data_IF_739189360337
#
_entry.id   IF_739189360337
#
_cell.length_a   1.000
_cell.length_b   1.000
_cell.length_c   1.000
_cell.angle_alpha   90.00
_cell.angle_beta   90.00
_cell.angle_gamma   90.00
#
_symmetry.space_group_name_H-M   'P 1'
#
loop_
_entity.id
_entity.type
_entity.pdbx_description
1 polymer ?
#
# COMPACT_ATOMS: atom_id res chain seq x y z
N UNK A 1 17.84 70.30 23.73
CA UNK A 1 18.65 69.04 24.72
C UNK A 1 17.87 68.61 24.79
N UNK A 2 17.36 67.11 24.87
CA UNK A 2 16.46 65.80 25.11
C UNK A 2 17.12 66.20 26.78
N UNK A 3 15.94 66.11 27.44
CA UNK A 3 15.57 66.02 28.71
C UNK A 3 15.60 64.33 29.14
N UNK A 4 16.89 63.80 29.92
CA UNK A 4 17.10 62.51 29.90
C UNK A 4 15.44 62.03 30.82
N UNK A 5 14.91 61.10 30.07
CA UNK A 5 13.97 60.11 30.86
C UNK A 5 14.37 60.33 32.30
N UNK A 6 13.16 60.66 33.56
CA UNK A 6 13.66 60.35 34.64
C UNK A 6 13.66 58.26 34.91
N UNK A 7 14.38 58.25 36.22
CA UNK A 7 14.65 56.97 36.14
C UNK A 7 13.34 55.99 36.63
N UNK A 8 12.25 56.31 36.51
CA UNK A 8 10.56 56.17 36.24
C UNK A 8 10.85 54.84 35.53
N UNK A 9 11.29 54.85 33.73
CA UNK A 9 10.65 54.33 33.22
C UNK A 9 12.00 52.88 32.84
N UNK A 10 13.09 53.31 33.61
CA UNK A 10 14.21 52.11 33.74
C UNK A 10 13.79 51.22 34.91
N UNK A 11 13.14 51.57 36.15
CA UNK A 11 12.69 51.09 37.13
C UNK A 11 11.82 49.71 36.65
N UNK A 12 10.29 50.81 35.78
CA UNK A 12 9.42 49.93 35.55
C UNK A 12 9.75 48.63 34.07
N UNK A 13 10.89 48.96 33.44
CA UNK A 13 11.15 47.92 32.63
C UNK A 13 12.09 46.80 33.06
N UNK A 14 13.18 47.20 34.35
CA UNK A 14 13.64 46.20 35.58
C UNK A 14 12.90 45.58 36.25
N UNK A 15 11.48 46.26 36.37
CA UNK A 15 10.53 44.89 37.03
C UNK A 15 10.07 44.62 36.47
N UNK A 16 9.15 44.38 35.03
CA UNK A 16 8.27 43.92 34.36
C UNK A 16 9.95 42.79 33.87
N UNK A 17 11.05 42.88 33.91
CA UNK A 17 11.96 41.85 33.15
C UNK A 17 12.35 40.97 34.58
N UNK A 18 12.22 41.49 35.50
CA UNK A 18 12.50 40.80 36.94
C UNK A 18 11.11 39.87 37.49
N UNK A 19 9.82 40.34 36.87
CA UNK A 19 8.89 39.30 36.95
C UNK A 19 8.10 38.28 36.30
N UNK A 20 8.79 38.80 34.85
CA UNK A 20 8.94 37.83 33.91
C UNK A 20 9.61 36.60 33.87
N UNK A 21 10.59 37.29 34.43
CA UNK A 21 11.96 35.75 34.52
C UNK A 21 11.60 35.21 35.84
N UNK A 22 10.44 35.46 37.00
CA UNK A 22 10.30 35.28 38.19
C UNK A 22 9.16 34.26 37.80
N UNK A 23 8.17 34.47 36.50
CA UNK A 23 7.11 33.74 36.47
C UNK A 23 7.96 33.04 35.39
N UNK A 24 8.96 32.54 34.63
CA UNK A 24 9.71 31.89 33.62
C UNK A 24 10.14 31.05 34.38
N UNK A 25 11.22 31.03 35.23
CA UNK A 25 11.69 30.13 36.31
C UNK A 25 10.24 29.30 36.99
N UNK A 26 9.42 30.13 37.66
CA UNK A 26 8.22 29.34 38.28
C UNK A 26 7.61 28.32 37.26
N UNK A 27 7.44 28.62 36.03
CA UNK A 27 6.40 27.76 35.05
C UNK A 27 8.20 26.37 34.67
N UNK A 28 8.95 26.70 34.54
CA UNK A 28 10.22 26.10 33.88
C UNK A 28 10.23 24.63 35.45
N UNK A 29 10.49 25.35 36.89
CA UNK A 29 9.74 24.59 38.02
C UNK A 29 9.16 23.48 37.92
N UNK A 30 7.58 24.30 37.82
CA UNK A 30 6.24 23.33 37.71
C UNK A 30 6.60 22.54 36.55
N UNK A 31 7.17 22.79 35.41
CA UNK A 31 7.18 22.05 34.46
C UNK A 31 8.16 20.65 34.88
N UNK A 32 9.34 21.22 35.72
CA UNK A 32 10.22 19.78 35.96
C UNK A 32 9.60 19.11 37.45
N UNK A 33 8.15 19.11 37.72
CA UNK A 33 7.67 18.90 38.71
C UNK A 33 6.87 17.88 37.93
N UNK A 34 5.98 18.55 37.23
CA UNK A 34 4.71 17.22 36.25
C UNK A 34 5.93 16.35 35.92
N UNK A 35 7.19 16.63 35.14
CA UNK A 35 7.84 15.76 34.26
C UNK A 35 8.23 14.52 35.84
N UNK A 36 8.53 15.06 37.11
CA UNK A 36 8.88 14.00 38.34
C UNK A 36 7.84 13.38 38.57
N UNK A 37 6.43 13.75 38.17
CA UNK A 37 5.28 12.92 38.83
C UNK A 37 4.62 12.69 37.18
N UNK A 38 5.03 12.64 36.60
CA UNK A 38 4.66 12.05 34.99
C UNK A 38 5.08 10.30 35.16
N UNK A 39 6.21 9.83 35.54
CA UNK A 39 6.06 8.56 35.83
C UNK A 39 5.25 7.45 36.10
N UNK A 40 3.94 8.41 36.62
CA UNK A 40 2.53 7.46 36.63
C UNK A 40 1.59 7.25 36.33
N UNK A 41 2.00 7.80 34.98
CA UNK A 41 1.33 8.26 33.78
C UNK A 41 1.59 7.68 32.24
N UNK A 42 0.61 6.36 32.37
CA UNK A 42 1.14 5.60 30.76
C UNK A 42 1.46 6.30 29.78
N UNK A 43 1.06 7.64 29.43
CA UNK A 43 1.24 8.78 28.35
C UNK A 43 2.27 9.23 27.55
N UNK A 44 2.58 9.11 26.95
CA UNK A 44 4.03 9.44 26.27
C UNK A 44 4.15 10.68 25.60
N UNK A 45 2.54 11.62 25.81
CA UNK A 45 2.40 12.80 25.69
C UNK A 45 2.97 13.44 26.32
N UNK A 46 2.86 13.41 27.46
CA UNK A 46 2.76 14.00 28.77
C UNK A 46 4.40 14.70 29.55
N UNK A 47 4.89 13.55 29.24
CA UNK A 47 6.85 13.93 29.28
C UNK A 47 7.31 14.99 28.48
N UNK A 48 6.67 14.54 27.00
CA UNK A 48 7.06 15.50 26.08
C UNK A 48 6.59 17.03 26.06
N UNK A 49 5.12 17.04 26.47
CA UNK A 49 4.79 18.04 26.35
C UNK A 49 5.03 18.75 27.97
N UNK A 50 5.74 18.12 28.88
CA UNK A 50 6.38 18.38 30.32
C UNK A 50 7.68 18.98 29.73
N UNK A 51 8.51 18.50 29.11
CA UNK A 51 9.99 18.81 28.17
C UNK A 51 10.25 19.89 27.32
N UNK A 52 8.77 19.94 26.48
CA UNK A 52 8.90 21.36 26.18
C UNK A 52 8.52 22.96 27.04
N UNK A 53 7.64 22.50 27.55
CA UNK A 53 7.23 23.61 28.63
C UNK A 53 8.48 23.84 29.52
N UNK A 54 9.18 22.91 29.87
CA UNK A 54 10.42 23.42 30.73
C UNK A 54 11.69 24.01 29.39
N UNK A 55 11.85 23.34 28.20
CA UNK A 55 12.70 24.25 27.73
C UNK A 55 12.07 25.89 27.48
N UNK A 56 11.06 25.64 27.07
CA UNK A 56 10.40 26.94 26.16
C UNK A 56 10.18 28.01 27.43
N UNK A 57 9.79 27.56 28.28
CA UNK A 57 9.57 28.43 29.10
C UNK A 57 10.49 29.75 29.82
N UNK A 58 11.96 29.56 29.95
CA UNK A 58 12.92 30.43 29.99
C UNK A 58 13.03 31.00 28.78
N UNK A 59 13.02 30.75 27.57
CA UNK A 59 13.90 31.50 26.36
C UNK A 59 12.84 32.41 25.99
N UNK A 60 10.97 31.82 26.07
CA UNK A 60 10.21 32.93 26.04
C UNK A 60 9.58 33.57 26.47
N UNK A 61 9.58 33.42 27.95
CA UNK A 61 10.14 34.02 29.02
C UNK A 61 10.82 35.83 29.07
N UNK A 62 12.40 35.24 28.72
CA UNK A 62 13.03 36.37 28.23
C UNK A 62 12.96 37.14 27.76
N UNK A 63 12.16 36.57 26.28
CA UNK A 63 11.80 37.30 24.90
C UNK A 63 10.48 38.30 25.18
N UNK A 64 9.51 37.69 25.90
CA UNK A 64 8.42 38.10 26.41
C UNK A 64 8.29 38.92 27.39
N UNK A 65 9.46 39.01 28.30
CA UNK A 65 9.66 39.87 29.16
C UNK A 65 11.16 41.48 28.28
N UNK A 66 11.57 41.30 27.70
CA UNK A 66 12.45 41.86 26.77
C UNK A 66 11.42 42.58 25.69
N UNK A 67 10.09 41.99 25.29
CA UNK A 67 9.09 42.84 24.74
C UNK A 67 8.52 43.45 25.19
N UNK A 68 8.24 43.47 26.68
CA UNK A 68 7.11 44.27 27.11
C UNK A 68 8.20 45.19 28.13
N UNK A 69 9.37 45.07 28.65
CA UNK A 69 9.86 45.93 29.02
C UNK A 69 10.51 47.19 27.62
N UNK A 70 11.07 46.66 26.17
CA UNK A 70 11.01 47.47 25.40
C UNK A 70 9.85 48.35 25.03
N UNK A 71 8.91 48.58 25.30
CA UNK A 71 7.79 49.35 25.18
C UNK A 71 7.76 50.25 26.36
N UNK A 72 7.80 50.02 27.58
CA UNK A 72 7.93 50.32 28.68
C UNK A 72 9.32 51.94 28.73
N UNK A 73 10.18 51.70 27.87
CA UNK A 73 11.24 52.85 27.37
C UNK A 73 10.60 53.74 26.37
N UNK A 74 10.83 54.62 26.58
CA UNK A 74 10.73 55.86 25.68
C UNK A 74 12.06 56.07 24.57
N UNK A 75 11.70 54.44 23.90
CA UNK A 75 13.02 54.80 22.28
C UNK A 75 12.36 55.19 21.06
N UNK A 76 13.15 56.02 20.86
CA UNK A 76 12.89 56.34 19.25
C UNK A 76 12.14 55.55 18.46
N UNK A 77 11.23 56.13 17.23
CA UNK A 77 10.26 55.21 16.34
C UNK A 77 11.67 54.15 15.69
N UNK A 78 12.66 54.57 15.09
CA UNK A 78 13.07 53.58 14.43
C UNK A 78 14.09 52.64 15.59
N UNK A 79 14.31 52.73 16.21
CA UNK A 79 14.57 51.92 17.53
C UNK A 79 13.93 50.81 17.87
N UNK A 80 12.56 51.70 17.87
CA UNK A 80 11.64 50.14 18.75
C UNK A 80 11.19 49.20 17.09
N UNK A 81 11.13 49.76 16.17
CA UNK A 81 11.06 48.91 14.98
C UNK A 81 12.09 48.03 15.18
N UNK A 82 13.48 48.22 14.72
CA UNK A 82 14.26 47.74 14.52
C UNK A 82 14.63 46.19 16.11
N UNK A 83 14.16 46.84 16.98
CA UNK A 83 14.21 45.95 18.47
C UNK A 83 12.86 44.82 17.89
N UNK A 84 11.76 45.77 17.95
CA UNK A 84 10.59 45.17 17.95
C UNK A 84 10.83 43.15 16.52
N UNK A 85 11.31 44.10 15.71
CA UNK A 85 11.92 42.63 14.32
C UNK A 85 12.80 41.81 15.07
N UNK A 86 13.89 42.44 15.59
CA UNK A 86 15.02 41.58 16.46
C UNK A 86 14.12 40.51 17.10
N UNK A 87 13.14 41.00 18.64
CA UNK A 87 12.66 40.17 19.23
C UNK A 87 11.62 39.57 18.55
N UNK A 88 10.86 39.46 17.46
CA UNK A 88 9.94 38.28 16.87
C UNK A 88 11.08 37.84 16.14
N UNK A 89 11.98 38.12 15.49
CA UNK A 89 13.00 36.95 15.16
C UNK A 89 13.23 36.15 15.96
N UNK A 90 13.63 36.16 16.55
CA UNK A 90 14.24 35.20 18.05
C UNK A 90 13.16 34.46 18.37
N UNK A 91 12.09 34.97 18.69
CA UNK A 91 10.85 34.28 19.37
C UNK A 91 10.56 33.12 18.16
N UNK A 92 10.74 33.63 16.73
CA UNK A 92 9.72 32.55 15.91
C UNK A 92 11.24 31.63 15.84
N UNK A 93 12.92 32.00 16.06
CA UNK A 93 13.44 31.25 15.77
C UNK A 93 13.17 29.60 17.46
N UNK A 94 13.22 30.45 18.39
CA UNK A 94 13.03 29.51 19.58
C UNK A 94 11.67 29.17 19.56
N UNK A 95 10.56 28.96 18.88
CA UNK A 95 9.47 28.14 18.39
C UNK A 95 9.89 27.14 17.65
N UNK A 96 10.70 27.62 16.30
CA UNK A 96 10.78 26.57 15.52
C UNK A 96 11.73 25.77 15.75
N UNK A 97 12.86 25.79 17.00
CA UNK A 97 13.87 24.69 17.42
C UNK A 97 13.24 23.90 18.23
N UNK A 98 11.96 24.40 19.05
CA UNK A 98 11.35 24.27 20.35
C UNK A 98 10.10 22.92 19.17
N UNK A 99 9.66 23.00 18.27
CA UNK A 99 9.04 22.40 17.37
C UNK A 99 9.87 21.45 16.79
N UNK A 100 11.23 21.63 15.62
CA UNK A 100 12.03 20.54 15.74
C UNK A 100 12.56 19.60 16.66
N UNK A 101 12.46 19.77 17.78
CA UNK A 101 12.46 18.64 19.07
C UNK A 101 11.33 18.28 19.53
N UNK A 102 10.15 18.60 19.28
CA UNK A 102 8.88 18.18 19.27
C UNK A 102 8.29 16.93 18.47
N UNK A 103 8.61 17.52 17.08
CA UNK A 103 8.56 16.30 15.96
C UNK A 103 9.32 15.42 16.53
N UNK A 104 10.59 15.45 16.12
CA UNK A 104 11.65 14.86 16.45
C UNK A 104 11.52 13.57 17.46
N UNK A 105 11.11 14.22 18.62
CA UNK A 105 10.90 13.43 20.07
C UNK A 105 9.08 12.57 19.98
N UNK A 106 8.47 12.88 18.96
CA UNK A 106 7.58 12.10 18.83
C UNK A 106 7.69 10.89 17.50
N UNK A 107 8.53 11.18 16.98
CA UNK A 107 9.14 10.25 15.80
C UNK A 107 9.74 9.09 16.58
N UNK A 108 10.97 9.30 17.51
CA UNK A 108 11.42 8.51 18.19
C UNK A 108 10.64 7.49 19.34
N UNK A 109 9.51 8.02 19.93
CA UNK A 109 8.20 7.51 20.72
C UNK A 109 7.39 6.16 20.06
N UNK A 110 6.62 6.90 18.78
CA UNK A 110 6.59 5.54 17.35
C UNK A 110 7.25 5.24 17.35
N UNK A 111 8.45 5.01 16.99
CA UNK A 111 9.66 4.09 16.30
C UNK A 111 9.63 3.22 17.22
N UNK A 112 9.73 3.38 18.91
CA UNK A 112 10.23 2.33 20.00
C UNK A 112 8.92 1.77 20.14
N UNK A 113 7.67 2.06 19.93
CA UNK A 113 6.18 1.25 20.00
C UNK A 113 6.55 0.17 18.83
N UNK A 114 7.03 0.79 17.39
CA UNK A 114 6.77 -0.33 16.12
C UNK A 114 8.01 -1.18 16.14
N UNK A 115 8.67 -1.38 16.80
CA UNK A 115 10.15 -2.05 16.79
C UNK A 115 10.82 -1.82 15.10
N UNK A 116 10.88 -0.40 14.81
CA UNK A 116 11.28 -0.04 13.31
C UNK A 116 12.93 -0.03 13.44
N UNK A 117 13.25 -0.24 12.63
CA UNK A 117 14.62 -0.32 12.33
C UNK A 117 15.38 1.23 12.70
N UNK A 118 16.14 1.01 13.12
CA UNK A 118 16.89 2.41 13.68
C UNK A 118 17.42 2.95 12.72
N UNK A 119 17.13 2.80 11.24
CA UNK A 119 18.29 3.74 10.19
C UNK A 119 16.55 4.83 9.77
N UNK A 120 15.30 3.95 9.39
CA UNK A 120 13.96 4.68 9.12
C UNK A 120 13.59 5.75 10.17
N UNK A 121 14.02 5.58 11.56
CA UNK A 121 13.66 6.61 12.40
C UNK A 121 14.79 7.98 12.26
N UNK A 122 15.71 7.56 11.83
CA UNK A 122 16.93 8.60 12.03
C UNK A 122 16.48 9.69 10.02
N UNK A 123 16.20 8.42 9.46
CA UNK A 123 15.94 9.91 7.81
C UNK A 123 14.31 10.58 8.47
N UNK A 124 13.48 9.97 9.02
CA UNK A 124 12.37 10.46 9.19
C UNK A 124 12.36 12.06 10.00
N UNK A 125 13.31 11.77 11.03
CA UNK A 125 13.11 12.98 11.99
C UNK A 125 14.47 13.74 11.51
N UNK A 126 15.11 13.53 10.66
CA UNK A 126 16.16 14.53 9.63
C UNK A 126 14.94 15.07 8.83
N UNK A 127 14.32 14.73 7.48
CA UNK A 127 13.64 15.60 7.00
C UNK A 127 12.56 16.25 7.59
N UNK A 128 11.92 15.94 8.90
CA UNK A 128 10.95 17.04 9.62
C UNK A 128 11.96 17.84 10.34
N UNK A 129 12.80 17.52 11.08
CA UNK A 129 13.39 18.72 11.08
C UNK A 129 14.28 19.92 10.30
N UNK A 130 14.27 19.31 8.90
CA UNK A 130 15.26 20.42 7.85
C UNK A 130 13.66 21.14 7.39
N UNK A 131 12.33 20.36 7.48
CA UNK A 131 11.02 21.28 7.15
C UNK A 131 10.92 21.99 8.05
N UNK A 132 10.93 21.97 9.30
CA UNK A 132 10.84 22.73 10.47
C UNK A 132 11.26 24.02 10.49
N UNK A 133 12.80 24.17 10.76
CA UNK A 133 13.80 24.59 10.80
C UNK A 133 13.51 25.43 9.43
N UNK A 134 13.62 24.48 7.91
CA UNK A 134 13.61 25.37 7.07
C UNK A 134 12.36 26.58 6.66
N UNK A 135 10.89 26.24 6.89
CA UNK A 135 9.88 27.02 7.39
C UNK A 135 10.16 27.94 8.71
N UNK A 136 10.70 27.96 9.84
CA UNK A 136 11.36 28.57 10.71
C UNK A 136 12.26 29.60 10.13
N UNK A 137 13.11 29.35 9.53
CA UNK A 137 14.25 30.47 8.82
C UNK A 137 12.76 31.12 7.90
N UNK A 138 12.30 31.23 6.93
CA UNK A 138 11.65 31.82 6.48
C UNK A 138 11.00 33.21 6.69
N UNK A 139 10.28 32.31 8.21
CA UNK A 139 9.35 33.58 9.00
C UNK A 139 10.38 34.00 9.46
N UNK A 140 11.14 33.92 9.92
CA UNK A 140 12.46 34.54 10.76
C UNK A 140 13.15 35.70 9.79
N UNK A 141 13.11 35.22 8.80
CA UNK A 141 13.64 36.52 7.37
C UNK A 141 12.40 37.38 7.35
N UNK A 142 11.65 36.68 6.89
CA UNK A 142 10.45 37.76 6.72
C UNK A 142 9.84 38.80 7.71
N UNK A 143 10.35 38.11 9.00
CA UNK A 143 10.09 39.34 10.18
C UNK A 143 11.41 40.32 10.71
N UNK A 144 12.74 40.18 9.96
CA UNK A 144 13.11 40.82 9.93
C UNK A 144 13.38 41.95 8.32
N UNK A 145 12.24 41.55 7.67
CA UNK A 145 11.90 42.26 6.89
C UNK A 145 12.93 42.22 5.33
N UNK A 146 13.51 41.15 5.20
CA UNK A 146 13.61 40.05 4.15
C UNK A 146 12.42 39.75 3.48
N UNK A 147 13.08 40.60 2.31
CA UNK A 147 11.64 39.35 1.01
C UNK A 147 12.04 38.32 1.22
N UNK A 148 11.06 37.09 1.68
CA UNK A 148 11.10 35.52 1.46
C UNK A 148 10.87 34.80 -0.26
N UNK A 149 10.32 36.00 -1.01
CA UNK A 149 9.67 35.99 -2.05
C UNK A 149 10.26 34.59 -3.46
N UNK A 150 11.88 35.49 -3.60
CA UNK A 150 12.84 34.78 -4.20
C UNK A 150 13.05 33.15 -3.59
N UNK A 151 13.01 33.19 -2.18
CA UNK A 151 13.76 31.75 -1.55
C UNK A 151 12.38 30.99 -1.80
N UNK A 152 11.06 31.32 -1.66
CA UNK A 152 9.82 30.70 -2.26
C UNK A 152 9.78 30.26 -3.48
N UNK A 153 10.13 31.31 -4.20
CA UNK A 153 10.34 30.73 -5.96
C UNK A 153 11.08 29.26 -5.94
N UNK A 154 12.21 29.79 -5.82
CA UNK A 154 13.58 28.28 -5.43
C UNK A 154 12.95 27.35 -5.04
N UNK A 155 12.58 27.10 -3.94
CA UNK A 155 11.82 26.25 -3.08
C UNK A 155 10.67 25.84 -3.92
N UNK A 156 10.08 26.23 -4.44
CA UNK A 156 8.51 25.90 -5.03
C UNK A 156 9.46 24.92 -6.11
N UNK A 157 10.08 25.35 -6.78
CA UNK A 157 10.57 24.79 -8.21
C UNK A 157 11.45 23.31 -7.50
N UNK A 158 12.44 23.42 -6.67
CA UNK A 158 12.89 22.48 -6.03
C UNK A 158 11.92 21.57 -5.68
N UNK A 159 10.95 21.93 -5.06
CA UNK A 159 9.94 20.80 -4.72
C UNK A 159 9.04 20.20 -5.67
N UNK A 160 8.97 21.35 -6.62
CA UNK A 160 8.74 20.23 -8.02
C UNK A 160 9.00 18.90 -8.62
N UNK A 161 10.48 19.78 -8.44
CA UNK A 161 11.61 18.16 -8.92
C UNK A 161 11.68 17.12 -8.10
N UNK A 162 11.97 17.65 -6.75
CA UNK A 162 11.77 16.34 -5.32
C UNK A 162 10.39 15.58 -5.62
N UNK A 163 9.10 16.19 -5.66
CA UNK A 163 7.70 15.68 -6.25
C UNK A 163 7.96 14.80 -7.50
N UNK A 164 8.40 15.20 -8.84
CA UNK A 164 9.04 14.35 -9.87
C UNK A 164 9.73 13.57 -9.50
N UNK A 165 10.55 12.95 -8.86
CA UNK A 165 11.57 12.32 -8.76
C UNK A 165 10.83 11.41 -7.61
N UNK A 166 9.66 11.51 -6.31
CA UNK A 166 9.20 10.59 -5.93
C UNK A 166 8.04 10.17 -6.61
N UNK A 167 7.33 10.72 -8.18
CA UNK A 167 6.51 10.00 -8.05
C UNK A 167 5.65 8.78 -8.14
N UNK A 168 6.73 7.75 -8.49
CA UNK A 168 6.34 6.00 -8.53
C UNK A 168 6.64 6.25 -6.60
N UNK A 169 6.92 6.72 -6.04
CA UNK A 169 6.60 5.88 -4.60
C UNK A 169 5.68 6.28 -4.35
N UNK A 170 5.19 7.61 -4.67
CA UNK A 170 3.70 8.03 -4.11
C UNK A 170 2.61 7.31 -4.80
N UNK A 171 2.85 6.82 -6.04
CA UNK A 171 2.17 5.86 -6.98
C UNK A 171 1.36 5.04 -6.65
N UNK A 172 2.93 4.01 -6.15
CA UNK A 172 2.58 2.47 -5.49
C UNK A 172 2.31 2.94 -3.69
N UNK A 173 2.19 3.77 -2.83
CA UNK A 173 1.84 4.35 -2.30
C UNK A 173 0.24 4.66 -2.28
N UNK A 174 -0.12 5.45 -3.02
CA UNK A 174 -1.79 5.39 -3.04
C UNK A 174 -2.60 4.34 -3.56
N UNK A 175 -1.73 3.72 -4.86
CA UNK A 175 -2.39 2.07 -5.01
C UNK A 175 -2.65 0.84 -4.11
N UNK A 176 -1.54 0.77 -2.89
CA UNK A 176 -1.52 0.02 -2.12
C UNK A 176 -2.92 -0.14 -1.11
N UNK A 177 -2.71 1.59 -0.58
CA UNK A 177 -3.74 2.03 0.17
C UNK A 177 -5.13 1.85 -0.42
N UNK A 178 -5.13 2.01 -1.49
CA UNK A 178 -6.29 1.87 -2.23
C UNK A 178 -6.99 0.58 -2.79
N UNK A 179 -5.83 -0.93 -2.86
CA UNK A 179 -6.51 -2.27 -2.72
C UNK A 179 -6.93 -2.55 -1.36
N UNK A 180 -6.38 -2.21 -0.35
CA UNK A 180 -6.47 -2.30 1.06
C UNK A 180 -7.76 -1.51 1.30
N UNK A 181 -7.98 -0.57 1.12
CA UNK A 181 -9.17 0.02 1.19
C UNK A 181 -10.58 -0.80 0.19
N UNK A 182 -10.19 -1.06 -0.91
CA UNK A 182 -11.51 -1.78 -1.53
C UNK A 182 -11.49 -3.27 -1.70
N UNK A 183 -10.74 -4.19 -1.21
CA UNK A 183 -10.72 -4.85 -0.97
C UNK A 183 -10.73 -6.35 -1.87
N UNK A 184 -10.42 -5.61 -2.62
CA UNK A 184 -10.04 -6.17 -4.01
C UNK A 184 -9.47 -7.27 -4.64
N UNK A 185 -8.34 -7.16 -3.95
CA UNK A 185 -7.51 -9.10 -3.01
C UNK A 185 -7.08 -8.61 -1.77
N UNK A 186 -7.18 -9.88 -1.21
CA UNK A 186 -6.54 -10.33 0.19
C UNK A 186 -5.89 -11.78 0.43
N UNK A 187 -4.65 -11.11 1.49
CA UNK A 187 -3.81 -12.67 1.71
C UNK A 187 -4.25 -13.73 1.60
N UNK A 188 -3.97 -14.79 0.74
CA UNK A 188 -4.42 -15.69 0.86
C UNK A 188 -5.50 -15.91 -0.88
N UNK A 189 -5.68 -15.10 -1.59
CA UNK A 189 -6.89 -15.20 -2.72
C UNK A 189 -5.38 -15.49 -3.96
N UNK A 190 -6.08 -16.18 -4.57
CA UNK A 190 -5.31 -17.05 -5.41
C UNK A 190 -5.81 -15.37 -7.30
N UNK A 191 -4.37 -15.01 -7.47
CA UNK A 191 -4.56 -14.08 -8.82
C UNK A 191 -3.80 -14.23 -9.47
N UNK A 192 -4.40 -13.79 -11.12
CA UNK A 192 -3.97 -13.55 -12.09
C UNK A 192 -3.76 -12.07 -12.60
N UNK A 193 -2.84 -11.51 -13.45
CA UNK A 193 -2.19 -10.27 -13.85
C UNK A 193 -2.30 -10.48 -15.48
N UNK A 194 -3.01 -9.62 -16.27
CA UNK A 194 -2.70 -9.91 -17.71
C UNK A 194 -1.28 -9.53 -18.10
N UNK A 195 -0.32 -9.12 -17.56
CA UNK A 195 0.85 -9.31 -18.14
C UNK A 195 1.28 -10.80 -17.87
N UNK A 196 0.44 -11.71 -16.92
CA UNK A 196 1.50 -13.12 -16.99
C UNK A 196 1.50 -13.23 -15.57
N UNK A 197 1.93 -12.79 -15.10
CA UNK A 197 1.92 -13.17 -13.23
C UNK A 197 0.69 -13.90 -12.88
N UNK A 198 1.24 -14.90 -11.73
CA UNK A 198 0.27 -15.52 -11.07
C UNK A 198 0.65 -16.03 -9.82
N UNK A 199 -0.42 -16.09 -8.74
CA UNK A 199 -0.45 -16.74 -7.65
C UNK A 199 -0.83 -16.50 -6.44
N UNK A 200 -1.06 -17.12 -5.44
CA UNK A 200 -1.18 -16.86 -4.04
C UNK A 200 -1.00 -15.41 -3.52
N UNK A 201 -1.70 -14.60 -2.98
CA UNK A 201 -0.86 -13.17 -2.33
C UNK A 201 -0.83 -13.82 -0.79
N UNK A 202 0.48 -13.64 -0.57
CA UNK A 202 1.08 -13.66 0.69
C UNK A 202 0.89 -12.14 1.77
N UNK A 203 1.24 -11.06 1.29
CA UNK A 203 1.61 -10.31 2.10
C UNK A 203 0.97 -8.85 1.54
N UNK A 204 0.41 -7.67 1.77
CA UNK A 204 0.58 -6.63 0.94
C UNK A 204 1.04 -4.98 2.12
N UNK A 205 1.80 -5.00 1.61
CA UNK A 205 2.51 -3.92 2.19
C UNK A 205 2.38 -2.41 1.43
N UNK A 206 2.65 -1.67 2.28
CA UNK A 206 2.36 -0.27 1.34
C UNK A 206 2.86 0.07 0.38
N UNK A 207 4.21 -0.38 -0.88
CA UNK A 207 4.51 -0.20 -2.11
C UNK A 207 4.11 -1.34 -2.77
N UNK A 208 4.63 -2.52 -1.98
CA UNK A 208 4.76 -3.92 -2.65
C UNK A 208 3.43 -5.40 -1.86
N UNK A 209 3.39 -5.75 -3.35
CA UNK A 209 2.68 -7.10 -2.89
C UNK A 209 3.48 -8.00 -3.19
N UNK A 210 3.12 -9.16 -2.11
CA UNK A 210 4.21 -10.30 -2.76
C UNK A 210 3.18 -11.41 -2.80
N UNK A 211 3.20 -12.58 -3.96
CA UNK A 211 2.49 -13.50 -4.35
C UNK A 211 3.73 -14.89 -4.35
N UNK A 212 2.75 -15.60 -4.22
CA UNK A 212 3.59 -16.96 -4.47
C UNK A 212 2.86 -17.53 -5.44
N UNK A 213 4.02 -18.00 -6.03
CA UNK A 213 3.97 -18.88 -7.64
C UNK A 213 3.54 -20.18 -7.10
N UNK A 214 2.99 -21.15 -8.09
CA UNK A 214 2.73 -22.22 -8.07
C UNK A 214 3.76 -23.22 -8.04
N UNK A 215 4.77 -22.63 -8.67
CA UNK A 215 6.67 -23.01 -8.11
C UNK A 215 7.01 -22.72 -6.76
N UNK A 216 6.15 -22.26 -6.14
CA UNK A 216 7.17 -21.84 -4.59
C UNK A 216 7.88 -20.60 -4.31
N UNK A 217 7.99 -20.38 -5.80
CA UNK A 217 8.62 -18.89 -5.65
C UNK A 217 7.84 -17.52 -5.42
N UNK A 218 8.63 -16.58 -4.65
CA UNK A 218 7.73 -15.51 -3.86
C UNK A 218 8.19 -14.09 -5.34
N UNK A 219 7.09 -13.47 -5.67
CA UNK A 219 6.95 -12.75 -6.59
C UNK A 219 6.70 -11.12 -5.90
N UNK A 220 7.47 -10.12 -5.78
CA UNK A 220 7.54 -9.04 -5.29
C UNK A 220 7.22 -7.66 -6.38
N UNK A 221 5.40 -7.27 -6.36
CA UNK A 221 4.71 -6.58 -7.78
C UNK A 221 4.80 -5.03 -6.56
N UNK A 222 5.59 -4.14 -7.36
CA UNK A 222 4.79 -2.86 -7.09
C UNK A 222 3.18 -2.43 -6.79
N UNK A 223 2.92 -1.67 -5.93
CA UNK A 223 1.68 -2.16 -6.27
C UNK A 223 0.79 -1.23 -7.35
N UNK A 224 1.02 -0.18 -7.69
CA UNK A 224 1.17 0.63 -8.99
C UNK A 224 0.79 -0.13 -10.03
N UNK A 225 1.13 -1.42 -10.49
CA UNK A 225 1.10 -1.86 -11.08
C UNK A 225 -0.39 -2.67 -11.41
N UNK A 226 -0.98 -3.04 -9.99
CA UNK A 226 -2.03 -3.41 -10.01
C UNK A 226 -2.98 -2.63 -10.80
N UNK A 227 -2.73 -1.07 -10.20
CA UNK A 227 -3.83 -0.47 -10.76
C UNK A 227 -3.82 0.19 -12.29
N UNK A 228 -2.76 -0.36 -12.99
CA UNK A 228 -2.63 -0.38 -14.37
C UNK A 228 -2.78 -1.63 -15.04
N UNK A 229 -2.94 -2.43 -14.78
CA UNK A 229 -3.08 -4.12 -15.00
C UNK A 229 -4.43 -4.50 -15.08
N UNK A 230 -4.90 -5.31 -15.83
CA UNK A 230 -6.42 -5.74 -15.41
C UNK A 230 -5.94 -7.47 -14.05
N UNK A 231 -6.18 -7.50 -13.23
CA UNK A 231 -6.37 -8.08 -12.41
C UNK A 231 -7.78 -9.50 -12.31
N UNK A 232 -7.41 -10.33 -12.35
CA UNK A 232 -8.79 -11.47 -11.93
C UNK A 232 -8.18 -12.05 -11.09
N UNK A 233 -9.15 -12.05 -10.07
CA UNK A 233 -8.93 -13.11 -8.46
C UNK A 233 -10.27 -13.86 -9.09
N UNK A 234 -9.47 -15.33 -8.58
CA UNK A 234 -9.94 -16.78 -8.60
C UNK A 234 -10.87 -16.85 -7.85
N UNK A 235 -10.73 -16.15 -6.34
CA UNK A 235 -11.34 -16.27 -4.99
C UNK A 235 -12.80 -15.59 -4.83
N UNK A 236 -12.63 -14.69 -5.84
CA UNK A 236 -13.94 -13.78 -5.49
C UNK A 236 -14.89 -13.47 -7.06
N UNK A 237 -16.12 -13.63 -7.04
CA UNK A 237 -17.16 -13.31 -5.76
C UNK A 237 -16.99 -14.79 -4.35
N UNK A 238 -16.95 -15.59 -5.40
CA UNK A 238 -17.03 -16.99 -4.89
C UNK A 238 -15.49 -17.90 -4.92
N UNK A 239 -14.94 -18.66 -3.56
CA UNK A 239 -14.31 -19.41 -4.11
C UNK A 239 -14.09 -20.39 -5.11
N UNK A 240 -15.20 -20.92 -5.31
CA UNK A 240 -15.44 -21.95 -6.55
C UNK A 240 -15.77 -21.58 -8.03
N UNK A 241 -14.88 -22.45 -8.64
CA UNK A 241 -14.96 -21.96 -10.24
C UNK A 241 -15.32 -23.22 -10.93
N UNK A 242 -15.61 -22.66 -12.49
CA UNK A 242 -15.47 -23.70 -13.65
C UNK A 242 -14.61 -24.11 -14.37
N UNK A 243 -14.41 -24.98 -14.12
CA UNK A 243 -13.08 -26.12 -14.91
C UNK A 243 -13.98 -26.37 -16.08
N UNK A 244 -13.30 -26.10 -17.31
CA UNK A 244 -13.81 -26.20 -18.32
C UNK A 244 -12.54 -27.38 -19.42
N UNK A 245 -12.97 -28.10 -20.20
CA UNK A 245 -12.04 -29.95 -20.24
C UNK A 245 -12.76 -29.61 -21.91
N UNK A 246 -11.89 -30.09 -22.72
CA UNK A 246 -12.15 -29.65 -24.12
C UNK A 246 -11.87 -31.43 -24.10
N UNK A 247 -12.99 -32.18 -24.91
CA UNK A 247 -13.01 -33.62 -25.44
C UNK A 247 -13.59 -33.85 -26.69
N UNK A 248 -13.62 -34.94 -27.21
CA UNK A 248 -14.40 -35.41 -28.54
C UNK A 248 -14.27 -36.85 -28.84
N UNK A 249 -15.47 -37.38 -29.83
CA UNK A 249 -15.71 -38.44 -29.71
C UNK A 249 -15.69 -38.19 -31.71
N UNK A 250 -16.09 -40.07 -32.43
CA UNK A 250 -15.77 -39.95 -33.64
C UNK A 250 -17.51 -39.74 -34.04
N UNK A 251 -17.58 -39.47 -35.39
CA UNK A 251 -18.26 -38.93 -35.88
C UNK A 251 -19.75 -40.24 -35.60
N UNK A 252 -19.36 -41.18 -35.65
CA UNK A 252 -20.40 -42.61 -35.69
C UNK A 252 -20.56 -42.22 -34.01
N UNK A 253 -20.01 -41.80 -33.68
CA UNK A 253 -20.41 -42.09 -31.76
C UNK A 253 -21.88 -41.66 -31.75
N UNK A 254 -22.79 -42.39 -30.77
CA UNK A 254 -24.43 -41.71 -30.40
C UNK A 254 -23.92 -40.38 -28.98
N UNK A 255 -24.39 -39.46 -29.75
CA UNK A 255 -23.81 -38.17 -28.80
C UNK A 255 -24.75 -38.43 -27.45
N UNK A 256 -25.59 -38.50 -27.56
CA UNK A 256 -26.46 -38.80 -26.73
C UNK A 256 -25.65 -40.35 -25.34
N UNK A 257 -25.52 -40.79 -25.55
CA UNK A 257 -24.60 -42.02 -25.07
C UNK A 257 -23.50 -41.08 -24.84
N UNK A 258 -22.38 -40.98 -24.98
CA UNK A 258 -21.28 -40.26 -24.99
C UNK A 258 -21.87 -38.80 -24.18
N UNK A 259 -22.55 -37.92 -24.19
CA UNK A 259 -23.09 -37.00 -23.35
C UNK A 259 -23.15 -38.12 -21.58
N UNK A 260 -24.43 -38.92 -21.64
CA UNK A 260 -24.36 -39.52 -20.58
C UNK A 260 -23.58 -40.14 -20.30
N UNK A 261 -22.30 -41.09 -20.37
CA UNK A 261 -21.44 -41.48 -20.07
C UNK A 261 -20.20 -40.38 -19.55
N UNK A 262 -20.31 -38.97 -20.16
CA UNK A 262 -19.19 -38.22 -19.61
C UNK A 262 -20.07 -37.65 -18.37
N UNK A 263 -21.05 -37.66 -18.19
CA UNK A 263 -21.67 -36.69 -17.01
C UNK A 263 -21.63 -37.89 -15.92
N UNK A 264 -22.29 -39.06 -15.95
CA UNK A 264 -21.60 -40.15 -15.14
C UNK A 264 -20.09 -40.13 -14.55
N UNK A 265 -18.97 -40.24 -15.35
CA UNK A 265 -17.70 -39.74 -15.29
C UNK A 265 -17.48 -38.37 -14.27
N UNK A 266 -18.30 -37.39 -14.71
CA UNK A 266 -17.86 -35.96 -13.63
C UNK A 266 -18.32 -36.04 -12.52
N UNK A 267 -19.69 -36.76 -12.74
CA UNK A 267 -20.44 -37.27 -10.53
C UNK A 267 -19.31 -37.79 -10.23
N UNK A 268 -18.81 -38.66 -10.94
CA UNK A 268 -17.70 -39.67 -10.23
C UNK A 268 -16.71 -38.86 -9.87
N UNK A 269 -16.24 -38.02 -10.26
CA UNK A 269 -14.89 -37.19 -9.72
C UNK A 269 -15.13 -36.05 -9.12
N UNK A 270 -16.54 -35.51 -9.08
CA UNK A 270 -16.86 -34.25 -8.07
C UNK A 270 -17.28 -34.87 -6.84
N UNK A 271 -17.53 -35.86 -6.67
CA UNK A 271 -17.54 -36.76 -5.54
C UNK A 271 -16.44 -37.52 -4.59
N UNK A 272 -15.89 -37.97 -5.43
CA UNK A 272 -14.59 -38.95 -4.82
C UNK A 272 -13.39 -38.18 -5.32
N UNK A 273 -13.04 -36.98 -5.44
CA UNK A 273 -11.92 -36.57 -6.36
C UNK A 273 -11.49 -35.14 -5.21
N UNK A 274 -10.76 -35.42 -4.47
CA UNK A 274 -10.51 -34.09 -3.57
C UNK A 274 -10.83 -32.40 -4.03
N UNK A 275 -11.21 -31.60 -3.69
CA UNK A 275 -11.62 -30.37 -4.59
C UNK A 275 -12.70 -30.39 -5.35
N UNK A 276 -13.59 -31.40 -6.01
CA UNK A 276 -14.65 -31.64 -6.53
C UNK A 276 -15.79 -30.48 -5.72
N UNK A 277 -16.40 -29.87 -6.21
CA UNK A 277 -17.69 -29.74 -5.55
C UNK A 277 -18.72 -30.64 -5.74
N UNK A 278 -19.27 -31.15 -4.56
CA UNK A 278 -20.01 -33.08 -4.23
C UNK A 278 -21.14 -32.32 -5.39
N UNK A 279 -21.87 -31.79 -5.25
CA UNK A 279 -23.20 -31.26 -5.52
C UNK A 279 -23.36 -30.85 -6.50
N UNK A 280 -22.01 -30.69 -7.54
CA UNK A 280 -22.36 -30.05 -8.58
C UNK A 280 -22.39 -30.77 -9.97
N UNK A 281 -23.87 -30.28 -10.57
CA UNK A 281 -23.85 -31.01 -11.91
C UNK A 281 -22.99 -31.02 -12.90
N UNK A 282 -22.31 -31.45 -13.96
CA UNK A 282 -21.46 -31.89 -14.85
C UNK A 282 -22.33 -30.97 -16.15
N UNK A 283 -21.54 -30.77 -16.85
CA UNK A 283 -22.63 -30.08 -18.37
C UNK A 283 -21.54 -30.84 -19.27
N UNK A 284 -22.10 -30.96 -20.44
CA UNK A 284 -21.57 -31.46 -21.57
C UNK A 284 -22.41 -30.38 -22.90
N UNK A 285 -21.22 -30.12 -23.54
CA UNK A 285 -21.68 -29.06 -24.83
C UNK A 285 -20.97 -29.42 -25.70
N UNK A 286 -21.24 -30.21 -26.69
CA UNK A 286 -21.34 -30.19 -28.08
C UNK A 286 -21.00 -28.85 -29.20
N UNK A 287 -20.22 -28.39 -29.79
CA UNK A 287 -19.84 -27.41 -30.52
C UNK A 287 -19.19 -27.33 -32.16
N UNK A 288 -18.61 -28.56 -32.15
CA UNK A 288 -17.83 -28.13 -33.39
C UNK A 288 -17.57 -29.71 -33.83
N UNK A 289 -17.92 -29.71 -35.55
CA UNK A 289 -17.61 -30.35 -36.06
C UNK A 289 -16.08 -30.00 -36.86
N UNK A 290 -15.11 -31.08 -36.93
CA UNK A 290 -13.72 -31.33 -36.95
C UNK A 290 -13.09 -32.33 -38.28
N UNK A 291 -12.32 -32.15 -38.62
CA UNK A 291 -11.93 -32.94 -39.95
C UNK A 291 -12.12 -34.42 -39.53
N UNK A 292 -12.30 -35.32 -38.49
CA UNK A 292 -12.70 -36.65 -37.72
C UNK A 292 -13.44 -36.56 -36.85
N UNK A 293 -13.97 -35.65 -35.83
CA UNK A 293 -14.40 -35.64 -34.68
C UNK A 293 -15.15 -34.67 -34.49
N UNK A 294 -16.12 -35.01 -33.29
CA UNK A 294 -16.58 -34.22 -32.68
C UNK A 294 -16.47 -33.60 -31.39
N UNK A 295 -16.05 -32.29 -31.41
CA UNK A 295 -16.03 -31.55 -30.18
C UNK A 295 -16.59 -30.77 -29.19
N UNK A 296 -16.67 -31.41 -27.89
CA UNK A 296 -17.50 -30.92 -26.58
C UNK A 296 -16.79 -30.55 -25.68
N UNK A 297 -17.06 -29.93 -25.29
CA UNK A 297 -16.56 -28.94 -23.81
C UNK A 297 -17.51 -29.18 -22.66
N UNK A 298 -16.39 -30.09 -21.78
CA UNK A 298 -16.89 -30.43 -20.27
C UNK A 298 -17.07 -29.31 -19.72
N UNK A 299 -17.95 -28.65 -18.64
CA UNK A 299 -18.09 -28.39 -17.49
C UNK A 299 -17.90 -28.58 -16.11
N UNK A 300 -17.14 -28.71 -15.34
CA UNK A 300 -17.22 -28.94 -14.00
C UNK A 300 -16.75 -28.13 -13.30
N UNK A 301 -16.67 -28.13 -11.87
CA UNK A 301 -16.93 -27.31 -10.80
C UNK A 301 -16.18 -27.51 -9.49
N UNK A 302 -14.80 -26.78 -9.27
CA UNK A 302 -13.43 -26.98 -8.31
C UNK A 302 -13.70 -26.29 -7.70
N UNK A 303 -13.47 -26.73 -5.94
CA UNK A 303 -13.27 -25.44 -4.80
C UNK A 303 -12.15 -24.79 -5.09
N UNK A 304 -11.18 -24.94 -5.71
CA UNK A 304 -10.68 -23.64 -5.60
C UNK A 304 -9.81 -24.04 -7.32
N UNK A 305 -8.81 -22.82 -7.38
CA UNK A 305 -7.65 -22.68 -8.63
C UNK A 305 -7.21 -23.98 -8.68
N UNK A 306 -6.07 -24.31 -7.09
CA UNK A 306 -4.91 -25.50 -7.62
C UNK A 306 -5.41 -26.90 -7.48
N UNK A 307 -7.10 -27.11 -7.24
CA UNK A 307 -7.66 -28.56 -7.01
C UNK A 307 -7.70 -28.64 -9.34
N UNK A 308 -7.89 -27.47 -9.98
CA UNK A 308 -8.22 -27.87 -11.43
C UNK A 308 -6.86 -29.11 -11.87
N UNK A 309 -5.54 -29.17 -11.27
CA UNK A 309 -4.78 -29.68 -11.92
C UNK A 309 -5.65 -31.07 -11.84
N UNK A 310 -5.71 -31.43 -10.37
CA UNK A 310 -5.89 -32.69 -9.71
C UNK A 310 -7.35 -33.53 -10.60
N UNK A 311 -8.03 -32.59 -11.13
CA UNK A 311 -9.42 -32.90 -11.14
C UNK A 311 -9.26 -33.50 -12.75
N UNK A 312 -8.72 -32.01 -13.03
CA UNK A 312 -8.37 -32.72 -14.62
C UNK A 312 -7.77 -34.08 -15.02
N UNK A 313 -6.77 -33.87 -14.40
CA UNK A 313 -5.54 -35.29 -14.43
C UNK A 313 -6.87 -36.89 -14.29
N UNK A 314 -7.50 -37.04 -13.01
CA UNK A 314 -8.74 -37.52 -12.84
C UNK A 314 -9.40 -37.50 -14.03
N UNK A 315 -10.12 -36.68 -13.99
CA UNK A 315 -11.02 -36.67 -15.43
C UNK A 315 -10.64 -37.30 -16.56
N UNK A 316 -9.52 -36.75 -17.28
CA UNK A 316 -9.04 -37.62 -18.24
C UNK A 316 -8.48 -39.16 -18.46
N UNK A 317 -8.20 -39.32 -17.19
CA UNK A 317 -7.86 -40.73 -16.98
C UNK A 317 -8.99 -41.51 -16.91
N UNK A 318 -10.04 -41.67 -16.12
CA UNK A 318 -11.55 -41.59 -15.86
C UNK A 318 -12.45 -41.68 -17.25
N UNK A 319 -12.36 -41.01 -17.88
CA UNK A 319 -13.24 -40.73 -19.40
C UNK A 319 -12.72 -41.63 -20.66
N UNK A 320 -11.46 -41.89 -20.11
CA UNK A 320 -10.49 -42.34 -21.22
C UNK A 320 -10.32 -44.03 -21.15
N UNK A 321 -10.98 -44.26 -19.73
CA UNK A 321 -11.14 -45.61 -19.45
C UNK A 321 -12.88 -46.25 -19.91
N UNK A 322 -13.66 -45.28 -19.24
CA UNK A 322 -15.18 -45.45 -19.24
C UNK A 322 -15.49 -45.38 -21.31
N UNK A 323 -14.60 -44.51 -21.98
CA UNK A 323 -14.93 -44.42 -23.42
C UNK A 323 -14.56 -46.09 -24.04
N UNK A 324 -13.31 -46.45 -23.46
CA UNK A 324 -13.02 -48.17 -23.76
C UNK A 324 -13.78 -48.95 -23.69
N UNK A 325 -14.89 -49.11 -22.87
CA UNK A 325 -15.34 -49.75 -22.06
C UNK A 325 -16.99 -50.33 -22.47
N UNK A 326 -17.26 -48.92 -23.09
CA UNK A 326 -18.82 -48.37 -24.15
C UNK A 326 -18.65 -48.68 -25.20
N UNK A 327 -17.11 -48.82 -25.65
CA UNK A 327 -17.06 -49.55 -27.43
C UNK A 327 -16.78 -47.60 -27.73
N UNK A 328 -16.89 -46.47 -27.30
CA UNK A 328 -16.99 -45.01 -27.54
C UNK A 328 -15.21 -44.62 -28.10
N UNK A 329 -15.67 -44.85 -29.29
CA UNK A 329 -13.93 -44.46 -30.25
C UNK A 329 -13.39 -42.83 -29.81
N UNK A 330 -12.41 -42.60 -29.74
CA UNK A 330 -11.71 -41.78 -29.92
C UNK A 330 -10.88 -41.49 -31.26
N UNK A 331 -10.86 -41.43 -32.46
CA UNK A 331 -10.60 -41.33 -33.41
C UNK A 331 -9.09 -40.67 -33.64
N UNK A 332 -7.64 -41.51 -34.07
CA UNK A 332 -6.35 -40.62 -33.72
C UNK A 332 -6.31 -39.91 -35.02
N UNK A 333 -5.90 -39.00 -35.52
CA UNK A 333 -5.76 -38.03 -36.75
C UNK A 333 -6.05 -38.43 -37.84
N UNK A 334 -6.75 -38.96 -38.82
CA UNK A 334 -6.98 -39.86 -39.93
C UNK A 334 -6.90 -38.72 -41.18
N UNK A 335 -6.43 -39.18 -42.63
CA UNK A 335 -6.36 -38.75 -43.84
C UNK A 335 -6.58 -39.44 -44.45
N UNK A 336 -7.75 -39.37 -45.09
CA UNK A 336 -7.60 -39.94 -46.56
C UNK A 336 -7.04 -39.81 -47.79
N UNK A 337 -6.32 -40.60 -48.40
CA UNK A 337 -5.10 -40.18 -49.12
C UNK A 337 -5.95 -40.78 -50.37
N UNK A 338 -6.47 -40.09 -51.69
CA UNK A 338 -6.69 -40.77 -53.24
C UNK A 338 -5.34 -40.66 -53.99
N UNK A 339 -4.86 -41.93 -54.20
CA UNK A 339 -3.69 -42.23 -55.03
C UNK A 339 -4.57 -42.64 -56.53
N UNK A 340 -4.10 -41.34 -57.75
CA UNK A 340 -4.68 -41.68 -58.75
C UNK A 340 -3.66 -42.70 -58.98
N UNK A 341 -4.54 -43.33 -60.50
CA UNK A 341 -4.18 -44.86 -60.82
C UNK A 341 -3.98 -46.11 -60.29
N UNK A 342 -4.62 -46.40 -59.17
CA UNK A 342 -4.98 -47.96 -58.38
C UNK A 342 -6.30 -48.27 -59.04
N UNK A 343 -6.33 -48.52 -59.89
CA UNK A 343 -7.37 -49.94 -60.26
C UNK A 343 -8.21 -50.55 -58.99
N UNK A 344 -8.89 -50.24 -58.38
CA UNK A 344 -9.48 -50.99 -56.81
C UNK A 344 -10.49 -51.49 -57.14
N UNK A 345 -10.59 -52.91 -57.87
CA UNK A 345 -11.79 -53.51 -57.73
C UNK A 345 -11.66 -54.06 -55.83
N UNK A 346 -12.47 -53.11 -55.24
CA UNK A 346 -12.95 -53.54 -53.99
C UNK A 346 -13.30 -54.82 -53.61
N UNK A 347 -12.27 -55.81 -53.23
CA UNK A 347 -12.70 -57.27 -52.68
C UNK A 347 -14.01 -56.70 -51.81
N UNK A 348 -15.28 -57.52 -52.36
CA UNK A 348 -16.93 -57.41 -51.42
C UNK A 348 -16.12 -57.62 -50.22
N UNK A 349 -16.39 -56.97 -48.85
CA UNK A 349 -16.47 -57.17 -47.60
C UNK A 349 -17.10 -58.29 -47.30
N UNK A 350 -16.87 -59.41 -46.40
CA UNK A 350 -18.26 -60.89 -46.39
C UNK A 350 -18.94 -60.33 -45.82
N UNK A 351 -20.21 -60.94 -46.52
CA UNK A 351 -21.43 -60.86 -45.97
C UNK A 351 -21.71 -61.96 -44.97
N UNK A 352 -21.72 -61.53 -43.50
CA UNK A 352 -22.15 -62.13 -42.57
C UNK A 352 -22.82 -61.35 -41.96
#
# INVERSE_FOLDING_TARGET
MPEWPGWEPIIIAASVMAVTLVLAVSLRLFAKRLTARAEDTRWAWDDLAARLLYDLALPLGLLGGAWLAANALPLHKGTMVATGRVLTAATVLVVSLALARLTAGIIASVALIRQGTAANVTIFTNISKVLVLGVGVLVMLQSLGVSITPLLGALGVGGLAVALALQDTLANLFAGVHVLASRTMEPGDYIRLSSGQEGYVVDINWRNTSIRTLSDNIEVIPNATFSKTILTNYHRPAQDMSLLLQASCAYDSDLDHVEKVVIEVGHEIMAEVEGGVKDAQPLVRFHTFDDSRIHFTVILRTVEFGDQFRIKHEFVKRLHRRFRLEGIEMPPPTRRVLLPGANTELPAGPRD
#
